data_IF_014712573617
#
_entry.id   IF_014712573617
#
_cell.length_a   1.000
_cell.length_b   1.000
_cell.length_c   1.000
_cell.angle_alpha   90.00
_cell.angle_beta   90.00
_cell.angle_gamma   90.00
#
_symmetry.space_group_name_H-M   'P 1'
#
loop_
_entity.id
_entity.type
_entity.pdbx_description
1 polymer ?
#
# COMPACT_ATOMS: atom_id res chain seq x y z
N UNK A 1 18.45 -8.18 -14.98
CA UNK A 1 16.87 -8.24 -14.46
C UNK A 1 17.47 -7.10 -13.26
N UNK A 2 16.88 -6.05 -12.69
CA UNK A 2 17.08 -5.59 -11.57
C UNK A 2 17.10 -6.69 -10.08
N UNK A 3 18.28 -6.53 -9.40
CA UNK A 3 17.75 -6.89 -8.40
C UNK A 3 17.35 -6.21 -7.20
N UNK A 4 16.13 -6.61 -6.62
CA UNK A 4 15.02 -5.76 -5.69
C UNK A 4 15.16 -6.48 -4.22
N UNK A 5 16.26 -5.91 -3.53
CA UNK A 5 16.98 -5.87 -2.26
C UNK A 5 17.00 -5.18 -0.98
N UNK A 6 16.05 -5.02 0.28
CA UNK A 6 16.20 -3.80 1.36
C UNK A 6 17.35 -4.24 1.75
N UNK A 7 18.25 -2.59 1.56
CA UNK A 7 19.59 -2.45 1.93
C UNK A 7 19.86 -2.96 3.34
N UNK A 8 19.10 -2.77 4.35
CA UNK A 8 19.69 -3.20 5.84
C UNK A 8 18.53 -4.53 6.22
N UNK A 9 17.62 -5.23 5.07
CA UNK A 9 16.88 -6.38 5.60
C UNK A 9 16.89 -7.12 4.33
N UNK A 10 17.80 -7.93 4.23
CA UNK A 10 17.91 -9.20 2.89
C UNK A 10 16.53 -10.07 2.82
N UNK A 11 15.64 -10.08 4.21
CA UNK A 11 14.57 -10.70 3.87
C UNK A 11 13.52 -10.39 3.05
N UNK A 12 13.50 -8.91 2.92
CA UNK A 12 12.85 -8.18 1.51
C UNK A 12 13.46 -8.18 0.49
N UNK A 13 13.32 -8.72 -0.56
CA UNK A 13 13.99 -9.11 -1.52
C UNK A 13 13.42 -9.32 -3.24
N UNK A 14 12.26 -9.46 -2.89
CA UNK A 14 11.15 -9.49 -3.89
C UNK A 14 10.08 -8.17 -3.95
N UNK A 15 9.40 -8.36 -5.22
CA UNK A 15 8.58 -7.40 -5.45
C UNK A 15 7.36 -8.05 -5.23
N UNK A 16 6.22 -7.22 -4.39
CA UNK A 16 4.92 -7.73 -3.87
C UNK A 16 4.10 -7.19 -4.15
N UNK A 17 4.23 -6.14 -4.58
CA UNK A 17 3.07 -4.83 -4.88
C UNK A 17 3.38 -4.59 -6.08
N UNK A 18 2.18 -3.89 -6.89
CA UNK A 18 2.48 -3.31 -7.98
C UNK A 18 1.59 -2.16 -8.29
N UNK A 19 1.99 -0.69 -7.94
CA UNK A 19 0.89 -0.30 -7.82
C UNK A 19 0.58 0.57 -9.50
N UNK A 20 -0.38 0.42 -9.86
CA UNK A 20 -1.10 1.87 -10.78
C UNK A 20 -1.46 3.07 -10.74
N UNK A 21 -1.03 3.51 -11.02
CA UNK A 21 -1.29 5.32 -10.72
C UNK A 21 -1.98 5.59 -12.09
N UNK A 22 -2.86 6.83 -11.82
CA UNK A 22 -3.47 7.81 -12.99
C UNK A 22 -3.91 8.87 -12.26
N UNK A 23 -4.90 9.40 -13.08
CA UNK A 23 -5.02 11.16 -13.20
C UNK A 23 -6.46 10.97 -11.31
N UNK A 24 -6.74 11.63 -10.48
CA UNK A 24 -7.89 11.67 -9.36
C UNK A 24 -9.24 11.84 -10.30
N UNK A 25 -10.28 11.43 -9.80
CA UNK A 25 -11.11 11.89 -9.74
C UNK A 25 -12.25 12.61 -8.44
N UNK A 26 -11.39 12.31 -7.40
CA UNK A 26 -12.25 13.08 -6.11
C UNK A 26 -11.30 14.36 -5.82
N UNK A 27 -12.35 15.03 -5.87
CA UNK A 27 -11.94 16.83 -6.19
C UNK A 27 -10.91 17.04 -4.96
N UNK A 28 -10.25 17.33 -5.03
CA UNK A 28 -8.64 17.63 -3.98
C UNK A 28 -8.00 16.69 -3.67
N UNK A 29 -8.82 15.48 -3.98
CA UNK A 29 -7.51 14.74 -4.56
C UNK A 29 -5.72 15.02 -5.41
N UNK A 30 -4.77 14.68 -4.97
CA UNK A 30 -3.64 14.94 -5.34
C UNK A 30 -3.27 13.87 -6.97
N UNK A 31 -3.49 12.31 -6.03
CA UNK A 31 -3.45 11.63 -7.37
C UNK A 31 -4.05 10.10 -6.95
N UNK A 32 -4.71 9.47 -7.79
CA UNK A 32 -5.23 8.04 -7.50
C UNK A 32 -4.11 6.89 -7.95
N UNK A 33 -4.70 5.99 -7.55
CA UNK A 33 -4.11 4.47 -7.70
C UNK A 33 -4.93 3.35 -7.50
N UNK A 34 -4.38 2.00 -8.15
CA UNK A 34 -4.99 1.02 -7.97
C UNK A 34 -3.90 -0.01 -7.03
N UNK A 35 -3.30 -0.70 -6.22
CA UNK A 35 -2.00 -1.51 -5.61
C UNK A 35 -3.24 -2.92 -6.28
N UNK A 36 -2.33 -4.17 -6.75
CA UNK A 36 -2.08 -5.30 -7.01
C UNK A 36 -1.17 -5.47 -6.32
N UNK A 37 -1.60 -7.05 -5.49
CA UNK A 37 -0.98 -7.89 -4.39
C UNK A 37 -1.27 -9.36 -4.04
N UNK A 38 -0.51 -10.06 -4.20
CA UNK A 38 -1.03 -11.86 -4.22
C UNK A 38 -1.22 -12.02 -5.34
N UNK A 39 -1.47 -13.42 -5.57
CA UNK A 39 -1.93 -13.54 -6.10
C UNK A 39 -2.93 -13.11 -7.67
N UNK A 40 -4.08 -12.27 -6.84
CA UNK A 40 -5.20 -11.76 -7.53
C UNK A 40 -6.04 -10.73 -6.57
N UNK A 41 -4.90 -10.13 -5.85
CA UNK A 41 -5.43 -9.15 -5.13
C UNK A 41 -5.60 -7.80 -5.02
N UNK A 42 -6.60 -7.22 -5.32
CA UNK A 42 -6.72 -5.74 -5.21
C UNK A 42 -7.23 -4.92 -4.09
N UNK A 43 -5.85 -4.34 -3.39
CA UNK A 43 -6.48 -3.07 -2.04
C UNK A 43 -7.78 -2.30 -2.76
N UNK A 44 -8.84 -2.53 -2.30
CA UNK A 44 -9.65 -1.02 -2.16
C UNK A 44 -9.28 0.30 -1.34
N UNK A 45 -8.34 0.02 -0.54
CA UNK A 45 -7.83 1.18 0.51
C UNK A 45 -6.95 2.09 -0.64
N UNK A 46 -6.10 3.03 -1.02
CA UNK A 46 -5.00 4.19 -1.73
C UNK A 46 -4.30 2.91 -0.72
N UNK A 47 -4.13 2.29 -0.10
CA UNK A 47 -2.59 1.48 -0.12
C UNK A 47 -1.41 2.15 0.97
N UNK A 48 -1.93 2.29 2.13
CA UNK A 48 -0.69 2.96 3.38
C UNK A 48 0.89 2.74 2.86
N UNK A 49 1.19 1.30 2.39
CA UNK A 49 2.62 1.29 2.12
C UNK A 49 2.81 1.79 0.90
N UNK A 50 2.01 1.54 0.34
CA UNK A 50 1.95 2.29 -1.37
C UNK A 50 1.82 3.81 -0.95
N UNK A 51 1.08 4.33 -0.88
CA UNK A 51 1.08 5.86 -0.52
C UNK A 51 1.97 6.19 0.04
N UNK A 52 3.11 5.69 0.74
CA UNK A 52 4.59 6.09 1.51
C UNK A 52 5.31 5.58 0.23
N UNK A 53 5.34 4.54 -0.37
CA UNK A 53 6.11 4.23 -1.71
C UNK A 53 6.14 5.58 -2.63
N UNK A 54 4.80 5.86 -2.96
CA UNK A 54 4.55 7.14 -3.98
C UNK A 54 5.22 8.19 -3.64
N UNK A 55 4.87 9.07 -2.62
CA UNK A 55 5.44 9.99 -1.70
C UNK A 55 7.03 9.75 -1.47
N UNK A 56 7.42 8.64 -1.37
CA UNK A 56 8.79 8.57 -1.40
C UNK A 56 9.58 8.53 -2.85
N UNK A 57 8.61 8.08 -3.85
CA UNK A 57 9.03 8.40 -5.13
C UNK A 57 9.00 9.97 -5.95
N UNK A 58 8.24 10.34 -5.61
CA UNK A 58 7.82 12.18 -5.50
C UNK A 58 8.54 12.79 -5.47
N UNK A 59 8.98 12.52 -3.73
CA UNK A 59 10.13 13.12 -3.01
C UNK A 59 11.41 13.13 -3.60
N UNK A 60 11.44 12.41 -4.15
CA UNK A 60 13.32 12.06 -5.18
C UNK A 60 13.33 12.59 -6.18
N UNK A 61 11.63 12.50 -6.96
CA UNK A 61 11.62 13.93 -8.46
C UNK A 61 11.73 15.27 -7.92
N UNK A 62 11.69 15.46 -6.72
CA UNK A 62 11.43 16.93 -6.21
C UNK A 62 9.76 17.37 -6.70
N UNK A 63 8.92 16.45 -6.58
CA UNK A 63 7.72 16.64 -6.81
C UNK A 63 6.86 17.03 -5.32
N UNK A 64 7.13 16.41 -4.30
CA UNK A 64 6.69 16.78 -3.21
C UNK A 64 7.84 16.75 -2.18
N UNK A 65 7.30 17.78 -1.11
CA UNK A 65 8.72 18.51 -0.28
C UNK A 65 7.99 17.90 1.34
N UNK A 66 9.19 18.09 2.10
CA UNK A 66 8.75 17.76 3.52
C UNK A 66 7.56 18.96 4.34
N UNK A 67 6.63 18.33 4.81
CA UNK A 67 5.50 19.38 4.98
C UNK A 67 4.26 18.83 4.20
N UNK A 68 4.47 18.72 3.05
CA UNK A 68 3.58 18.66 1.87
C UNK A 68 2.26 17.54 1.98
N UNK A 69 1.11 17.94 1.84
CA UNK A 69 0.05 16.88 2.25
C UNK A 69 -0.26 16.79 0.75
N UNK A 70 -0.12 14.99 0.78
CA UNK A 70 -0.70 14.27 -0.49
C UNK A 70 -1.63 13.58 0.10
N UNK A 71 -2.95 13.94 -0.52
CA UNK A 71 -4.27 13.18 -1.19
C UNK A 71 -3.86 12.12 -2.06
N UNK A 72 -4.35 10.49 -1.22
CA UNK A 72 -4.28 10.10 -2.38
C UNK A 72 -5.27 8.85 -2.63
N UNK A 73 -5.97 8.99 -3.62
CA UNK A 73 -7.08 8.18 -3.96
C UNK A 73 -7.05 6.68 -4.15
N UNK A 74 -8.60 5.92 -3.67
CA UNK A 74 -8.30 4.58 -4.66
C UNK A 74 -9.10 4.08 -5.77
N UNK A 75 -9.17 2.64 -5.69
CA UNK A 75 -10.13 2.50 -6.85
C UNK A 75 -11.69 2.82 -6.50
N UNK A 76 -11.98 2.42 -4.99
CA UNK A 76 -13.47 2.86 -4.45
C UNK A 76 -13.51 4.56 -4.32
N UNK A 77 -12.57 5.32 -4.44
CA UNK A 77 -12.50 6.66 -4.50
C UNK A 77 -12.67 6.92 -2.85
N UNK A 78 -12.40 5.80 -1.94
CA UNK A 78 -11.47 6.12 -1.03
C UNK A 78 -10.24 7.07 -0.31
N UNK A 79 -9.83 7.63 0.07
CA UNK A 79 -8.84 8.32 0.52
C UNK A 79 -8.16 8.31 1.39
N UNK A 80 -6.35 8.46 1.68
CA UNK A 80 -5.88 8.69 2.98
C UNK A 80 -4.93 9.77 2.39
N UNK A 81 -4.65 10.29 3.67
CA UNK A 81 -4.00 11.86 3.39
C UNK A 81 -2.26 11.57 4.32
N UNK A 82 -1.35 11.52 3.23
CA UNK A 82 0.22 11.19 3.55
C UNK A 82 0.78 12.33 4.04
N UNK A 83 1.90 12.26 4.49
CA UNK A 83 2.44 13.39 4.90
C UNK A 83 4.09 13.28 4.93
N UNK A 84 5.13 14.15 4.26
CA UNK A 84 6.38 14.04 4.84
C UNK A 84 6.83 14.32 5.59
N UNK A 85 7.15 13.83 7.05
CA UNK A 85 7.39 14.24 8.08
C UNK A 85 8.51 14.43 8.40
N UNK A 86 9.31 14.36 7.24
CA UNK A 86 10.75 14.36 7.84
C UNK A 86 12.16 13.32 6.72
N UNK A 87 13.08 13.92 6.33
CA UNK A 87 13.93 13.16 5.68
C UNK A 87 15.05 12.41 6.52
N UNK A 88 15.54 11.24 6.27
CA UNK A 88 16.27 10.24 6.47
C UNK A 88 16.95 9.42 5.97
N UNK A 89 17.80 8.72 6.15
CA UNK A 89 18.60 7.63 5.10
C UNK A 89 17.98 5.97 5.79
N UNK A 90 18.00 4.57 4.93
CA UNK A 90 17.82 3.53 5.13
C UNK A 90 19.33 3.11 4.48
N UNK A 91 20.12 2.46 5.10
CA UNK A 91 21.48 1.96 4.99
C UNK A 91 21.88 3.64 4.17
N UNK A 92 22.84 3.07 2.91
CA UNK A 92 23.19 4.75 2.05
C UNK A 92 22.18 5.42 1.35
N UNK A 93 20.83 4.93 1.34
CA UNK A 93 19.65 5.67 0.42
C UNK A 93 18.86 7.03 1.27
N UNK A 94 19.05 8.05 0.59
CA UNK A 94 17.88 8.87 0.96
C UNK A 94 16.73 8.58 1.31
N UNK A 95 15.99 8.55 2.04
CA UNK A 95 14.51 8.33 2.44
C UNK A 95 13.66 9.23 2.87
N UNK A 96 12.72 9.12 3.55
CA UNK A 96 11.85 9.77 3.58
C UNK A 96 11.07 9.16 5.49
N UNK A 97 10.31 9.70 6.22
CA UNK A 97 9.33 9.29 7.37
C UNK A 97 7.95 10.04 7.07
N UNK A 98 7.36 8.98 6.28
CA UNK A 98 6.28 9.44 6.00
C UNK A 98 4.82 9.22 7.08
N UNK A 99 4.07 9.78 6.98
CA UNK A 99 3.23 9.20 7.99
C UNK A 99 1.50 9.18 7.37
N UNK A 100 0.78 8.51 7.32
CA UNK A 100 -0.14 8.02 7.04
C UNK A 100 -1.59 8.07 7.57
N UNK A 101 -2.78 9.54 7.06
CA UNK A 101 -4.00 9.51 7.86
C UNK A 101 -5.35 8.99 6.71
N UNK A 102 -6.08 8.26 7.66
CA UNK A 102 -7.26 7.41 7.32
C UNK A 102 -8.29 7.30 8.29
N UNK A 103 -9.21 6.70 8.08
CA UNK A 103 -10.03 6.06 8.90
C UNK A 103 -10.30 4.86 8.98
N UNK A 104 -10.72 4.24 9.89
CA UNK A 104 -11.44 2.40 9.91
C UNK A 104 -12.65 2.66 10.85
N UNK A 105 -13.65 1.43 10.54
CA UNK A 105 -15.18 1.25 11.43
C UNK A 105 -14.93 0.01 11.61
N UNK A 106 -15.86 -0.27 12.59
CA UNK A 106 -16.11 -1.94 13.31
C UNK A 106 -17.19 -1.89 12.61
N UNK A 107 -17.12 -3.39 12.10
CA UNK A 107 -17.51 -3.95 10.86
C UNK A 107 -18.49 -5.21 11.35
N UNK A 108 -18.31 -6.10 12.64
CA UNK A 108 -18.53 -6.48 13.60
C UNK A 108 -18.13 -7.32 14.41
N UNK A 109 -18.37 -8.15 14.98
CA UNK A 109 -17.27 -8.75 16.89
C UNK A 109 -17.98 -10.03 16.01
N UNK A 110 -16.65 -10.93 15.75
CA UNK A 110 -17.01 -12.47 15.29
C UNK A 110 -16.28 -13.60 16.38
N UNK A 111 -16.66 -14.46 16.12
CA UNK A 111 -16.26 -16.21 16.78
C UNK A 111 -16.34 -17.03 15.94
N UNK A 112 -15.15 -17.39 15.21
CA UNK A 112 -14.77 -18.30 14.24
C UNK A 112 -14.23 -19.79 14.61
N UNK A 113 -15.28 -20.40 14.60
CA UNK A 113 -14.57 -22.03 15.21
C UNK A 113 -14.41 -22.77 13.98
N UNK A 114 -13.39 -23.37 14.23
CA UNK A 114 -12.66 -24.25 12.94
C UNK A 114 -12.58 -25.83 13.80
N UNK A 115 -13.23 -26.47 13.34
CA UNK A 115 -13.62 -27.92 13.51
C UNK A 115 -12.04 -28.75 12.38
N UNK A 116 -11.61 -29.46 12.94
CA UNK A 116 -10.71 -30.49 12.02
C UNK A 116 -11.34 -31.64 11.34
N UNK A 117 -12.95 -32.30 11.75
CA UNK A 117 -13.62 -32.33 11.16
C UNK A 117 -14.13 -32.28 9.63
N UNK A 118 -14.43 -30.88 9.32
CA UNK A 118 -15.36 -29.99 8.32
C UNK A 118 -13.89 -30.04 7.50
N UNK A 119 -14.13 -30.74 6.36
CA UNK A 119 -13.84 -31.31 5.16
C UNK A 119 -13.09 -29.48 4.46
N UNK A 120 -13.18 -29.10 4.66
CA UNK A 120 -12.99 -27.40 4.36
C UNK A 120 -11.99 -26.70 5.37
N UNK A 121 -12.02 -27.24 6.55
CA UNK A 121 -11.54 -26.26 7.72
C UNK A 121 -10.23 -25.32 7.41
N UNK A 122 -9.96 -25.48 5.76
CA UNK A 122 -8.11 -25.05 5.72
C UNK A 122 -8.91 -23.56 5.03
N UNK A 123 -10.19 -23.97 4.64
CA UNK A 123 -10.64 -22.75 3.74
C UNK A 123 -10.37 -23.30 2.17
N UNK A 124 -10.92 -22.66 1.13
CA UNK A 124 -10.63 -22.82 0.04
C UNK A 124 -10.06 -21.75 -1.09
N UNK A 125 -10.29 -22.00 -2.48
CA UNK A 125 -10.57 -20.65 -3.15
C UNK A 125 -11.24 -21.52 -4.78
N UNK A 126 -11.89 -21.03 -5.15
CA UNK A 126 -12.79 -21.41 -6.71
C UNK A 126 -11.99 -20.78 -7.39
N UNK A 127 -11.43 -19.48 -7.21
CA UNK A 127 -10.60 -19.07 -8.43
C UNK A 127 -9.72 -19.85 -9.63
N UNK A 128 -9.95 -19.90 -10.42
CA UNK A 128 -9.00 -20.52 -11.78
C UNK A 128 -7.44 -20.60 -11.24
N UNK A 129 -7.05 -21.84 -10.75
CA UNK A 129 -5.88 -22.28 -10.70
C UNK A 129 -4.86 -21.90 -12.01
N UNK A 130 -3.84 -21.44 -12.22
CA UNK A 130 -3.00 -21.07 -13.52
C UNK A 130 -2.10 -21.57 -12.82
#
# INVERSE_FOLDING_TARGET
RHKIVHPENPAIDKLTHVMWVGDPETRGATARNAVFYGDKAIDRSPCGTGTSARMAQLSALGKLAEGDEFVHESIINSTFVGRIEGRTKVGELDAIIPSIEGWARVTGQNTIIVDDRDPFWQGFSVADRK
#
